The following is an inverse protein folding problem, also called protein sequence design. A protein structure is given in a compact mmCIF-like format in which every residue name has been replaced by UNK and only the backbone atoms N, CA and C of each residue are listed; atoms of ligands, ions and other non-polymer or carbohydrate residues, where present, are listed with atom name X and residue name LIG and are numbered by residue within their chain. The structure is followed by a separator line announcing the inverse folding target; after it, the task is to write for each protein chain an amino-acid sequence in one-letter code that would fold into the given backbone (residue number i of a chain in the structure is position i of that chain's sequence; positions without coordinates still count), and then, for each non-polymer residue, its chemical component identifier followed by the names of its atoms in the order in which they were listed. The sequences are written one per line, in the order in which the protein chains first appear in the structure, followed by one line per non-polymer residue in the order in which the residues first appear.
data_IF_110447969213
#
_entry.id   IF_110447969213
#
_cell.length_a   1.000
_cell.length_b   1.000
_cell.length_c   1.000
_cell.angle_alpha   90.00
_cell.angle_beta   90.00
_cell.angle_gamma   90.00
#
_symmetry.space_group_name_H-M   'P 1'
#
loop_
_entity.id
_entity.type
_entity.pdbx_description
1 polymer ?
#
# COMPACT_ATOMS: atom_id res chain seq x y z
N UNK A 1 24.30 -14.64 8.39
CA UNK A 1 22.26 -14.67 9.27
C UNK A 1 21.50 -13.45 8.22
N UNK A 2 21.98 -13.51 6.90
CA UNK A 2 21.80 -12.25 6.24
C UNK A 2 20.21 -13.08 5.75
N UNK A 3 20.19 -14.41 5.39
CA UNK A 3 18.97 -15.07 5.23
C UNK A 3 17.71 -15.31 5.94
N UNK A 4 17.45 -15.13 6.78
CA UNK A 4 16.84 -14.67 7.99
C UNK A 4 15.84 -13.46 8.05
N UNK A 5 16.79 -12.04 7.78
CA UNK A 5 15.99 -11.06 7.42
C UNK A 5 15.12 -10.87 6.39
N UNK A 6 15.78 -11.28 5.48
CA UNK A 6 14.58 -11.80 3.89
C UNK A 6 13.35 -12.22 4.31
N UNK A 7 13.54 -13.07 5.39
CA UNK A 7 12.13 -14.26 5.98
C UNK A 7 11.28 -13.26 6.38
N UNK A 8 11.59 -12.51 7.16
CA UNK A 8 11.12 -11.81 7.67
C UNK A 8 10.73 -10.23 7.38
N UNK A 9 11.02 -10.00 6.30
CA UNK A 9 10.68 -9.15 5.05
C UNK A 9 9.87 -9.24 3.90
N UNK A 10 10.08 -11.10 4.26
CA UNK A 10 8.82 -11.47 3.00
C UNK A 10 7.64 -11.31 4.01
N UNK A 11 7.64 -11.13 5.39
CA UNK A 11 5.83 -11.72 6.07
C UNK A 11 5.44 -9.93 6.09
N UNK A 12 6.31 -8.76 6.04
CA UNK A 12 5.77 -7.57 5.76
C UNK A 12 5.07 -7.55 4.66
N UNK A 13 5.01 -8.08 3.16
CA UNK A 13 4.94 -8.31 1.76
C UNK A 13 3.31 -8.24 1.68
N UNK A 14 2.36 -8.83 3.21
CA UNK A 14 1.56 -9.61 2.64
C UNK A 14 0.18 -8.32 2.28
N UNK A 15 0.19 -7.22 2.79
CA UNK A 15 -0.27 -5.99 2.56
C UNK A 15 -0.41 -5.59 0.78
N UNK A 16 0.67 -4.93 0.09
CA UNK A 16 1.20 -4.66 -1.30
C UNK A 16 0.48 -6.00 -2.07
N UNK A 17 0.40 -5.60 -3.45
CA UNK A 17 0.58 -6.23 -4.85
C UNK A 17 1.02 -5.66 -5.89
N UNK A 18 2.21 -5.96 -6.28
CA UNK A 18 2.32 -5.33 -7.55
C UNK A 18 1.30 -5.86 -8.64
N UNK A 19 1.31 -4.51 -9.70
CA UNK A 19 0.15 -4.23 -10.48
C UNK A 19 1.04 -3.65 -12.04
N UNK A 20 0.01 -4.03 -12.51
CA UNK A 20 0.54 -3.25 -14.00
C UNK A 20 -0.14 -1.74 -14.71
N UNK A 21 -0.75 -1.66 -13.70
CA UNK A 21 -1.21 -0.29 -14.50
C UNK A 21 -1.71 0.66 -12.95
N UNK A 22 -2.45 1.92 -13.36
CA UNK A 22 -2.64 2.75 -12.27
C UNK A 22 -3.60 2.37 -11.53
N UNK A 23 -3.86 2.04 -10.36
CA UNK A 23 -5.02 1.78 -9.67
C UNK A 23 -5.42 2.88 -9.52
N UNK A 24 -4.22 4.23 -8.81
CA UNK A 24 -4.75 5.66 -8.49
C UNK A 24 -4.46 6.59 -9.22
N UNK A 25 -5.39 7.01 -10.16
CA UNK A 25 -5.26 8.12 -10.78
C UNK A 25 -4.36 9.59 -10.64
N UNK A 26 -3.65 10.64 -10.81
CA UNK A 26 -3.35 11.60 -10.47
C UNK A 26 -4.71 12.57 -9.71
N UNK A 27 -5.51 12.52 -10.20
CA UNK A 27 -6.33 13.11 -10.44
C UNK A 27 -7.57 12.70 -8.81
N UNK A 28 -7.40 11.53 -9.05
CA UNK A 28 -8.00 11.20 -7.57
C UNK A 28 -7.29 10.88 -6.60
N UNK A 29 -5.49 10.77 -6.77
CA UNK A 29 -4.82 10.92 -5.29
C UNK A 29 -5.12 12.41 -4.26
N UNK A 30 -5.23 12.60 -3.31
CA UNK A 30 -5.50 12.86 -2.05
C UNK A 30 -4.48 13.60 -1.14
N UNK A 31 -4.61 14.27 -0.42
CA UNK A 31 -3.72 14.19 0.83
C UNK A 31 -4.64 13.85 1.78
N UNK A 32 -3.97 12.71 2.48
CA UNK A 32 -4.54 11.69 3.57
C UNK A 32 -4.52 12.63 4.77
N UNK A 33 -5.83 13.14 5.40
CA UNK A 33 -6.18 13.27 6.64
C UNK A 33 -5.02 13.05 7.63
N UNK A 34 -4.14 13.04 8.63
CA UNK A 34 -3.61 12.74 9.45
C UNK A 34 -2.74 12.11 9.24
N UNK A 35 -2.21 11.98 7.92
CA UNK A 35 -0.60 11.69 7.92
C UNK A 35 0.09 12.77 7.63
N UNK A 36 1.46 13.25 8.55
CA UNK A 36 1.63 13.94 8.61
C UNK A 36 3.40 14.19 7.65
N UNK A 37 4.27 15.30 7.58
CA UNK A 37 5.22 15.35 6.57
C UNK A 37 6.40 14.79 8.10
N UNK A 38 7.16 13.92 7.34
CA UNK A 38 8.14 13.53 8.58
C UNK A 38 8.47 12.16 8.53
N UNK A 39 9.64 11.74 9.11
CA UNK A 39 10.04 10.37 9.22
C UNK A 39 9.27 9.28 9.69
N UNK A 40 8.77 8.46 8.65
CA UNK A 40 8.24 7.19 9.68
C UNK A 40 8.83 6.39 10.06
N UNK A 41 9.12 5.19 10.33
CA UNK A 41 9.66 3.78 10.78
C UNK A 41 8.66 2.42 10.69
N UNK A 42 9.43 1.87 10.27
CA UNK A 42 8.72 0.23 10.26
C UNK A 42 9.10 -0.66 11.16
N UNK A 43 8.33 -1.75 11.78
CA UNK A 43 8.88 -2.50 13.21
C UNK A 43 10.37 -2.96 12.48
N UNK A 44 10.54 -3.43 11.50
CA UNK A 44 11.65 -3.58 11.64
C UNK A 44 13.09 -2.58 11.09
N UNK A 45 13.23 -1.55 11.27
CA UNK A 45 13.96 -0.76 11.59
C UNK A 45 13.88 0.64 10.28
N UNK A 46 13.08 0.02 8.81
CA UNK A 46 13.48 0.45 8.06
C UNK A 46 12.41 1.96 8.32
N UNK A 47 13.24 3.29 7.59
CA UNK A 47 13.11 4.32 7.80
C UNK A 47 12.69 5.43 6.22
N UNK A 48 11.71 5.92 6.30
CA UNK A 48 11.24 6.58 5.02
C UNK A 48 10.92 8.27 5.31
N UNK A 49 11.28 9.14 5.40
CA UNK A 49 11.03 10.56 4.86
C UNK A 49 9.91 10.65 3.90
N UNK A 50 8.94 11.09 4.79
CA UNK A 50 7.35 11.30 3.51
C UNK A 50 6.89 12.65 3.82
N UNK A 51 6.44 13.05 2.08
CA UNK A 51 6.34 14.93 2.46
C UNK A 51 5.27 14.90 0.97
N UNK A 52 4.04 15.50 1.25
CA UNK A 52 3.26 15.70 0.85
C UNK A 52 3.61 16.64 -0.63
N UNK A 53 3.51 16.73 -2.02
CA UNK A 53 3.78 17.46 -2.77
C UNK A 53 2.51 17.99 -3.41
N UNK A 54 2.24 18.85 -3.33
CA UNK A 54 0.51 19.59 -2.96
C UNK A 54 1.18 19.62 -5.46
N UNK A 55 2.10 20.09 -5.34
CA UNK A 55 2.00 20.33 -6.97
C UNK A 55 1.81 19.31 -7.99
N UNK A 56 2.30 18.28 -7.44
CA UNK A 56 1.84 17.18 -8.32
C UNK A 56 0.99 16.13 -7.36
N UNK A 57 0.41 16.67 -6.91
CA UNK A 57 -1.04 15.92 -5.79
C UNK A 57 -0.39 14.53 -5.69
N UNK A 58 1.42 14.11 -5.01
CA UNK A 58 1.06 12.96 -4.19
C UNK A 58 2.29 13.00 -3.12
N UNK A 59 2.92 12.05 -2.46
CA UNK A 59 3.83 11.63 -1.65
C UNK A 59 4.87 12.20 -2.27
N UNK A 60 5.93 12.19 -1.86
CA UNK A 60 7.34 11.98 -2.03
C UNK A 60 7.52 11.02 -0.71
N UNK A 61 8.44 9.91 -1.45
CA UNK A 61 8.91 8.79 -0.53
C UNK A 61 9.77 8.63 -0.32
N UNK A 62 10.96 8.88 0.84
CA UNK A 62 12.49 9.12 0.39
C UNK A 62 12.99 7.99 1.42
N UNK A 63 13.21 6.98 0.97
CA UNK A 63 14.32 5.93 1.85
C UNK A 63 15.75 6.57 2.74
N UNK A 64 16.13 6.04 3.66
CA UNK A 64 17.13 6.92 4.04
C UNK A 64 18.27 6.51 3.05
N UNK A 65 18.66 4.96 2.87
CA UNK A 65 19.29 3.93 2.15
C UNK A 65 19.08 3.79 0.82
N UNK A 66 18.01 4.39 0.22
CA UNK A 66 17.72 4.00 -0.82
C UNK A 66 16.86 4.88 -2.38
N UNK A 67 16.48 4.33 -3.16
CA UNK A 67 15.87 5.17 -4.34
C UNK A 67 15.01 6.08 -3.42
N UNK A 68 14.50 7.33 -4.33
CA UNK A 68 13.25 7.83 -3.92
C UNK A 68 12.22 7.18 -4.92
N UNK A 69 10.67 7.20 -3.85
CA UNK A 69 9.77 7.08 -5.21
C UNK A 69 8.23 8.18 -4.75
N UNK A 70 7.80 7.90 -5.27
CA UNK A 70 6.07 8.78 -5.05
C UNK A 70 4.99 8.08 -4.58
N UNK A 71 4.48 8.14 -3.99
CA UNK A 71 2.67 7.55 -3.40
C UNK A 71 1.49 8.32 -3.75
N UNK A 72 0.45 7.66 -4.31
CA UNK A 72 -0.53 8.21 -4.46
C UNK A 72 -1.53 7.68 -3.65
N UNK A 73 -2.58 8.44 -2.85
CA UNK A 73 -4.03 7.75 -2.36
C UNK A 73 -4.89 8.27 -2.22
N UNK A 74 -5.90 7.65 -3.25
CA UNK A 74 -7.60 8.15 -2.90
C UNK A 74 -8.20 7.22 -1.84
N UNK A 75 -9.29 8.05 -1.55
CA UNK A 75 -10.20 7.53 -0.16
C UNK A 75 -11.34 6.50 -0.93
N UNK A 76 -11.62 5.17 -0.13
CA UNK A 76 -12.57 4.79 -0.52
C UNK A 76 -13.02 4.37 0.16
N UNK A 77 -13.25 4.52 1.35
CA UNK A 77 -14.52 4.43 2.71
C UNK A 77 -13.59 5.44 3.38
N UNK A 78 -14.51 6.02 4.44
CA UNK A 78 -13.87 6.77 5.37
C UNK A 78 -13.40 6.19 6.30
N UNK A 79 -11.53 6.73 6.77
CA UNK A 79 -10.49 6.04 7.15
C UNK A 79 -9.71 5.38 6.77
N UNK A 80 -10.42 4.67 5.06
CA UNK A 80 -9.22 3.42 4.86
C UNK A 80 -9.49 4.07 3.07
N UNK A 81 -8.07 3.44 2.93
CA UNK A 81 -7.47 4.32 1.59
C UNK A 81 -6.60 3.72 0.69
N UNK A 82 -6.78 3.45 -0.59
CA UNK A 82 -6.05 3.13 -1.30
C UNK A 82 -5.12 3.82 -1.83
N UNK A 83 -3.73 2.98 -1.48
CA UNK A 83 -2.42 3.70 -2.01
C UNK A 83 -1.93 2.80 -3.02
N UNK A 84 -1.47 3.52 -4.07
CA UNK A 84 -0.14 3.32 -4.78
C UNK A 84 1.37 4.16 -4.53
N UNK A 85 2.21 3.00 -4.66
CA UNK A 85 3.41 3.29 -4.41
C UNK A 85 3.96 3.28 -6.25
N UNK A 86 4.24 4.50 -6.60
CA UNK A 86 4.45 4.48 -8.35
C UNK A 86 6.00 4.60 -8.28
N UNK A 87 6.69 3.67 -8.30
CA UNK A 87 8.24 3.10 -9.04
C UNK A 87 8.16 2.50 -10.12
N UNK A 88 9.43 1.52 -10.36
CA UNK A 88 9.38 0.54 -11.33
C UNK A 88 8.67 -0.40 -11.27
N UNK A 89 8.07 -0.64 -9.82
CA UNK A 89 7.56 -2.53 -9.49
C UNK A 89 5.52 -1.98 -8.87
N UNK A 90 5.55 -0.71 -9.04
CA UNK A 90 4.30 -0.26 -8.82
C UNK A 90 3.11 -1.28 -8.11
N UNK A 91 3.45 -0.23 -6.44
CA UNK A 91 3.06 -1.19 -5.69
C UNK A 91 1.20 -1.07 -5.09
N UNK A 92 0.32 -1.40 -4.93
CA UNK A 92 -0.74 -1.12 -4.58
C UNK A 92 -1.09 -2.02 -3.35
N UNK A 93 -2.02 -1.06 -2.31
CA UNK A 93 -1.98 -1.53 -0.90
C UNK A 93 -3.25 -0.91 -0.21
N UNK A 94 -3.94 -1.46 0.34
CA UNK A 94 -4.95 -0.51 1.67
C UNK A 94 -4.19 -0.12 2.83
N UNK A 95 -4.87 1.36 2.96
CA UNK A 95 -4.13 1.64 4.50
C UNK A 95 -4.97 2.86 5.23
N UNK A 96 -4.64 2.59 5.93
CA UNK A 96 -6.00 3.73 7.40
C UNK A 96 -4.44 4.24 8.05
N UNK A 97 -5.25 5.76 8.79
CA UNK A 97 -4.05 6.67 9.60
C UNK A 97 -4.80 5.97 11.12
N UNK A 98 -4.46 5.56 12.03
CA UNK A 98 -4.30 5.46 13.34
C UNK A 98 -3.66 6.42 14.50
N UNK A 99 -4.66 7.60 14.76
CA UNK A 99 -3.20 8.41 15.61
C UNK A 99 -2.11 9.12 15.10
N UNK A 100 -0.68 9.07 15.09
CA UNK A 100 0.02 9.54 13.70
C UNK A 100 0.61 8.17 12.96
N UNK A 101 0.18 6.64 13.19
CA UNK A 101 0.69 6.06 12.41
C UNK A 101 -0.40 5.74 11.16
N UNK A 102 0.62 5.31 10.07
CA UNK A 102 0.30 4.81 8.79
C UNK A 102 -0.29 3.04 8.92
N UNK A 103 -1.15 2.90 9.15
CA UNK A 103 -1.23 1.02 9.34
C UNK A 103 -1.80 0.36 7.67
N UNK A 104 -0.92 -0.56 7.60
CA UNK A 104 -1.06 -1.12 6.19
C UNK A 104 -1.98 -2.26 6.12
N UNK A 105 -2.97 -2.56 5.72
CA UNK A 105 -3.64 -3.82 5.58
C UNK A 105 -3.47 -4.85 4.32
N UNK A 106 -3.75 -6.24 5.27
CA UNK A 106 -3.99 -7.15 3.89
C UNK A 106 -5.40 -7.48 4.15
N UNK A 107 -5.71 -8.23 2.87
CA UNK A 107 -6.94 -9.10 3.01
C UNK A 107 -6.85 -10.13 3.57
N UNK A 108 -8.17 -10.33 4.25
CA UNK A 108 -8.34 -11.77 4.83
C UNK A 108 -7.62 -13.19 3.67
N UNK A 109 -7.04 -13.87 4.14
CA UNK A 109 -6.87 -15.12 2.92
C UNK A 109 -8.00 -15.90 2.21
N UNK A 110 -9.08 -16.46 3.15
CA UNK A 110 -10.33 -16.63 2.50
C UNK A 110 -10.86 -15.43 1.68
N UNK A 111 -11.41 -13.90 1.67
CA UNK A 111 -11.66 -13.04 1.08
C UNK A 111 -11.15 -12.92 -0.21
N UNK A 112 -9.64 -12.79 0.12
CA UNK A 112 -8.75 -12.50 -1.01
C UNK A 112 -8.86 -13.51 -2.13
N UNK A 113 -9.01 -14.97 -2.17
CA UNK A 113 -9.09 -15.64 -3.32
C UNK A 113 -10.55 -15.56 -3.45
N UNK A 114 -11.89 -15.47 -2.78
CA UNK A 114 -12.86 -15.13 -3.48
C UNK A 114 -12.98 -13.88 -3.84
N UNK A 115 -12.67 -12.55 -3.55
CA UNK A 115 -12.72 -11.36 -4.49
C UNK A 115 -11.99 -11.52 -5.60
N UNK A 116 -10.35 -11.92 -6.02
CA UNK A 116 -9.52 -12.47 -6.68
C UNK A 116 -10.55 -12.85 -8.05
N UNK A 117 -11.64 -14.22 -7.58
CA UNK A 117 -12.38 -14.77 -8.73
C UNK A 117 -13.31 -14.00 -9.14
N UNK A 118 -14.04 -13.12 -8.16
CA UNK A 118 -15.04 -12.25 -8.48
C UNK A 118 -15.04 -10.42 -9.52
N UNK A 119 -13.75 -10.73 -9.07
CA UNK A 119 -13.05 -9.74 -10.07
C UNK A 119 -12.33 -9.44 -11.74
N UNK A 120 -12.65 -11.46 -11.17
CA UNK A 120 -11.48 -11.67 -12.75
C UNK A 120 -10.30 -11.49 -12.51
N UNK A 121 -9.56 -11.52 -11.74
CA UNK A 121 -8.10 -11.05 -11.42
C UNK A 121 -7.13 -12.62 -11.50
N UNK A 122 -6.25 -12.65 -11.46
CA UNK A 122 -5.50 -13.61 -10.99
C UNK A 122 -4.34 -13.38 -10.40
N UNK A 123 -3.92 -14.02 -9.19
CA UNK A 123 -2.31 -14.21 -8.22
C UNK A 123 -1.40 -14.51 -8.82
N UNK A 124 -0.46 -14.00 -8.97
CA UNK A 124 1.10 -14.86 -9.75
C UNK A 124 1.85 -14.68 -8.42
N UNK A 125 2.47 -15.74 -8.04
CA UNK A 125 3.30 -15.71 -6.72
C UNK A 125 4.82 -15.22 -7.17
N UNK A 126 5.28 -14.41 -6.20
CA UNK A 126 6.38 -13.69 -6.25
C UNK A 126 7.07 -13.02 -5.05
N UNK A 127 8.27 -12.43 -5.21
CA UNK A 127 8.49 -11.77 -3.81
C UNK A 127 7.92 -10.77 -3.19
N UNK A 128 6.74 -10.16 -4.04
CA UNK A 128 5.31 -9.43 -3.83
C UNK A 128 4.50 -10.09 -5.01
N UNK A 129 3.20 -10.57 -3.85
CA UNK A 129 2.45 -11.10 -5.06
C UNK A 129 2.01 -10.12 -5.89
N UNK A 130 1.74 -10.25 -7.16
CA UNK A 130 1.31 -9.59 -8.34
C UNK A 130 0.04 -9.77 -9.03
N UNK A 131 -1.19 -8.63 -8.62
CA UNK A 131 -2.54 -9.12 -8.93
C UNK A 131 -2.55 -8.55 -10.43
N UNK A 132 -2.92 -10.02 -11.25
CA UNK A 132 -2.90 -9.45 -12.88
C UNK A 132 -4.26 -9.55 -13.08
N UNK A 133 -4.30 -8.45 -14.13
CA UNK A 133 -5.89 -8.24 -14.84
C UNK A 133 -5.80 -6.55 -14.60
N UNK A 134 -7.02 -6.42 -15.23
CA UNK A 134 -7.11 -4.66 -15.62
C UNK A 134 -7.16 -3.93 -14.55
N UNK A 135 -6.66 -2.96 -14.52
CA UNK A 135 -6.03 -2.14 -13.46
C UNK A 135 -7.65 -1.23 -13.02
N UNK A 136 -8.65 -0.95 -13.27
CA UNK A 136 -9.75 -0.94 -13.37
C UNK A 136 -10.51 -2.42 -12.05
N UNK A 137 -10.34 -3.24 -12.70
CA UNK A 137 -10.78 -4.59 -11.85
C UNK A 137 -9.97 -4.78 -10.44
N UNK A 138 -9.01 -4.07 -10.78
CA UNK A 138 -7.84 -3.80 -9.38
C UNK A 138 -8.04 -3.08 -8.48
N UNK A 139 -8.63 -1.63 -8.75
CA UNK A 139 -8.77 -0.52 -7.99
C UNK A 139 -10.55 -1.40 -7.45
N UNK A 140 -11.39 -1.91 -7.79
CA UNK A 140 -12.59 -2.49 -7.93
C UNK A 140 -12.15 -3.61 -6.83
N UNK A 141 -11.30 -4.28 -6.91
CA UNK A 141 -10.70 -5.57 -5.65
C UNK A 141 -10.91 -4.57 -4.70
N UNK A 142 -10.00 -3.43 -4.68
CA UNK A 142 -9.54 -2.81 -3.39
C UNK A 142 -10.63 -2.07 -2.55
N UNK A 143 -12.01 -1.93 -3.83
CA UNK A 143 -12.92 -1.03 -3.19
C UNK A 143 -13.55 -1.98 -2.41
N UNK A 144 -13.78 -2.71 -2.94
CA UNK A 144 -14.80 -3.98 -2.47
C UNK A 144 -14.03 -4.70 -1.04
N UNK A 145 -12.89 -4.99 -0.87
CA UNK A 145 -12.06 -4.87 0.23
C UNK A 145 -11.88 -4.16 1.43
N UNK A 146 -11.80 -3.22 1.21
CA UNK A 146 -12.17 -1.65 1.95
C UNK A 146 -13.50 -1.18 2.54
N UNK A 147 -14.75 -2.14 1.43
CA UNK A 147 -16.05 -1.96 1.61
C UNK A 147 -16.60 -3.20 2.40
N UNK A 148 -16.33 -4.52 2.41
CA UNK A 148 -16.64 -5.36 3.28
C UNK A 148 -16.00 -5.57 5.04
N UNK A 149 -14.34 -4.70 4.91
CA UNK A 149 -13.67 -4.75 6.40
C UNK A 149 -12.93 -6.15 6.58
N UNK A 150 -13.17 -7.08 5.46
CA UNK A 150 -12.19 -7.93 5.23
C UNK A 150 -10.62 -8.44 5.20
N UNK A 151 -10.37 -7.09 6.42
CA UNK A 151 -8.66 -7.26 5.69
C UNK A 151 -8.34 -6.94 7.28
N UNK A 152 -7.02 -7.20 7.48
CA UNK A 152 -6.13 -7.32 8.37
C UNK A 152 -4.70 -6.60 8.73
N UNK A 153 -4.61 -6.13 9.75
CA UNK A 153 -3.14 -5.36 9.89
C UNK A 153 -2.05 -6.04 9.31
N UNK A 154 -1.32 -5.94 8.22
CA UNK A 154 -0.20 -6.38 7.22
C UNK A 154 0.89 -6.06 7.96
N UNK A 155 0.94 -5.06 8.19
CA UNK A 155 2.15 -3.77 8.62
C UNK A 155 1.56 -2.24 9.18
N UNK A 156 2.75 -1.61 9.63
CA UNK A 156 2.48 -0.47 10.34
C UNK A 156 3.92 0.20 10.15
N UNK A 157 3.53 1.46 10.16
CA UNK A 157 4.48 3.21 10.01
C UNK A 157 4.21 3.34 11.04
N UNK A 158 5.18 3.85 11.85
CA UNK A 158 5.26 4.75 13.13
C UNK A 158 5.72 6.11 12.96
N UNK A 159 5.39 7.17 13.01
CA UNK A 159 5.70 8.30 12.60
C UNK A 159 7.27 8.73 14.15
N UNK A 160 8.17 9.02 13.35
CA UNK A 160 9.34 9.27 14.48
C UNK A 160 9.12 10.86 14.92
N UNK A 161 9.21 11.04 16.26
CA UNK A 161 9.09 12.46 16.75
C UNK A 161 10.43 13.29 16.18
#
# INVERSE_FOLDING_TARGET
MRRIAALLVLLLLGACYQVEGETVSASASVRVDGVRDGLYRRPDGVEVQVRWNAAERQYDVTPKDGPSGKARAARLVSGVYLVQYVDATRLTLLASVQGSDVVLFAPNKAAEQQMIKAHGLSLRPGPINALVGPAGSVANFFKDLGASGDYVEGGRMTLVP
#
